data_IF_074215408441
#
_entry.id   IF_074215408441
#
_cell.length_a   1.000
_cell.length_b   1.000
_cell.length_c   1.000
_cell.angle_alpha   90.00
_cell.angle_beta   90.00
_cell.angle_gamma   90.00
#
_symmetry.space_group_name_H-M   'P 1'
#
loop_
_entity.id
_entity.type
_entity.pdbx_description
1 polymer ?
#
# COMPACT_ATOMS: atom_id res chain seq x y z
N UNK A 1 29.21 -8.80 -1.06
CA UNK A 1 28.92 -9.80 -2.34
C UNK A 1 28.51 -9.27 -3.63
N UNK A 2 27.64 -8.90 -4.29
CA UNK A 2 27.44 -8.27 -5.29
C UNK A 2 28.45 -7.12 -6.06
N UNK A 3 28.91 -6.30 -4.98
CA UNK A 3 30.01 -5.33 -5.55
C UNK A 3 31.23 -6.26 -5.94
N UNK A 4 31.50 -7.30 -5.68
CA UNK A 4 33.06 -7.70 -5.97
C UNK A 4 32.95 -8.84 -6.96
N UNK A 5 31.00 -9.04 -7.13
CA UNK A 5 31.07 -10.11 -8.36
C UNK A 5 30.96 -9.30 -9.81
N UNK A 6 30.00 -7.95 -9.93
CA UNK A 6 29.66 -7.30 -10.67
C UNK A 6 30.91 -6.45 -11.05
N UNK A 7 32.09 -6.14 -10.42
CA UNK A 7 33.32 -5.16 -10.82
C UNK A 7 32.87 -3.70 -11.80
N UNK A 8 31.66 -2.88 -11.52
CA UNK A 8 31.38 -2.08 -11.70
C UNK A 8 32.22 -0.44 -11.07
N UNK A 9 32.40 0.59 -11.36
CA UNK A 9 32.56 1.57 -11.33
C UNK A 9 32.00 2.92 -10.41
N UNK A 10 31.27 2.07 -10.70
CA UNK A 10 30.03 3.47 -10.29
C UNK A 10 29.35 2.67 -8.60
N UNK A 11 28.49 3.42 -7.88
CA UNK A 11 27.77 3.08 -6.79
C UNK A 11 26.37 2.19 -6.85
N UNK A 12 26.29 0.98 -6.40
CA UNK A 12 25.48 -0.26 -6.87
C UNK A 12 24.08 0.08 -5.02
N UNK A 13 22.94 0.67 -5.51
CA UNK A 13 21.47 0.79 -4.56
C UNK A 13 21.06 -0.55 -4.83
N UNK A 14 20.66 -1.62 -3.94
CA UNK A 14 19.38 -2.29 -4.03
C UNK A 14 18.63 -1.90 -2.67
N UNK A 15 17.40 -2.32 -3.20
CA UNK A 15 16.42 -1.56 -2.19
C UNK A 15 14.94 -2.76 -2.43
N UNK A 16 14.21 -3.03 -1.56
CA UNK A 16 12.81 -2.95 -1.91
C UNK A 16 11.83 -2.61 -2.81
N UNK A 17 11.32 -2.90 -3.81
CA UNK A 17 10.57 -2.20 -4.86
C UNK A 17 9.41 -1.51 -4.34
N UNK A 18 8.96 -1.31 -2.90
CA UNK A 18 7.38 -0.84 -2.24
C UNK A 18 8.45 0.59 -2.26
N UNK A 19 9.34 0.67 -1.76
CA UNK A 19 10.40 1.39 -0.86
C UNK A 19 11.03 2.55 -2.66
N UNK A 20 11.29 2.03 -3.47
CA UNK A 20 11.11 2.85 -4.65
C UNK A 20 9.91 3.36 -5.27
N UNK A 21 8.72 2.33 -5.18
CA UNK A 21 7.67 3.09 -5.80
C UNK A 21 7.03 4.06 -4.97
N UNK A 22 7.11 4.11 -3.53
CA UNK A 22 7.01 5.49 -3.00
C UNK A 22 7.93 6.33 -2.79
N UNK A 23 9.16 5.93 -3.16
CA UNK A 23 10.28 7.46 -3.22
C UNK A 23 9.53 8.27 -4.86
N UNK A 24 8.60 7.38 -5.92
CA UNK A 24 8.44 8.32 -6.94
C UNK A 24 7.25 9.01 -6.89
N UNK A 25 6.53 9.10 -5.52
CA UNK A 25 5.59 10.29 -5.35
C UNK A 25 6.03 11.07 -4.70
N UNK A 26 7.15 11.04 -4.74
CA UNK A 26 7.96 12.88 -3.87
C UNK A 26 8.33 13.83 -5.61
N UNK A 27 8.26 12.64 -6.48
CA UNK A 27 8.07 13.70 -8.18
C UNK A 27 6.86 14.47 -8.77
N UNK A 28 5.66 12.97 -7.99
CA UNK A 28 4.56 13.04 -8.59
C UNK A 28 4.01 14.54 -8.02
N UNK A 29 4.25 14.59 -6.55
CA UNK A 29 4.24 15.53 -5.03
C UNK A 29 5.24 16.38 -4.38
N UNK A 30 5.81 17.14 -5.24
CA UNK A 30 7.40 17.71 -5.02
C UNK A 30 7.16 18.53 -2.98
N UNK A 31 5.41 18.47 -2.82
CA UNK A 31 5.41 18.92 -1.64
C UNK A 31 5.59 17.72 -0.65
N UNK A 32 5.41 16.43 -0.67
CA UNK A 32 6.00 15.24 -0.21
C UNK A 32 6.87 15.18 0.82
N UNK A 33 8.41 16.55 0.06
CA UNK A 33 9.70 16.06 0.29
C UNK A 33 9.95 16.43 1.30
N UNK A 34 8.69 17.18 2.27
CA UNK A 34 9.36 18.22 3.76
C UNK A 34 7.91 17.41 4.39
N UNK A 35 7.48 16.59 4.24
CA UNK A 35 6.28 15.72 4.82
C UNK A 35 6.86 14.36 5.71
N UNK A 36 6.15 14.21 6.49
CA UNK A 36 6.00 12.31 6.85
C UNK A 36 4.86 11.84 6.22
N UNK A 37 5.53 10.90 5.14
CA UNK A 37 3.92 9.91 4.19
C UNK A 37 5.08 8.61 4.32
N UNK A 38 3.74 8.12 4.88
CA UNK A 38 3.66 6.26 4.35
C UNK A 38 3.16 5.88 2.91
N UNK A 39 3.65 5.40 2.32
CA UNK A 39 2.79 4.78 1.02
C UNK A 39 2.85 3.04 1.24
N UNK A 40 1.42 2.59 1.00
CA UNK A 40 1.61 1.31 0.91
C UNK A 40 0.49 0.72 -0.25
N UNK A 41 1.49 0.00 -1.27
CA UNK A 41 1.18 -0.75 -2.24
C UNK A 41 0.97 -2.30 -2.29
N UNK A 42 0.02 -2.47 -3.32
CA UNK A 42 -0.23 -3.99 -3.49
C UNK A 42 -0.18 -3.88 -5.33
N UNK A 43 0.76 -4.92 -5.37
CA UNK A 43 1.52 -5.53 -6.49
C UNK A 43 0.23 -6.20 -7.34
N UNK A 44 0.53 -6.59 -8.46
CA UNK A 44 -0.20 -7.10 -9.51
C UNK A 44 -0.22 -8.72 -8.79
N UNK A 45 0.68 -8.82 -8.02
CA UNK A 45 0.64 -10.97 -8.23
C UNK A 45 0.18 -10.51 -6.35
N UNK A 46 -0.35 -10.01 -5.76
CA UNK A 46 -1.19 -9.83 -3.98
C UNK A 46 -0.35 -9.48 -3.09
N UNK A 47 1.12 -9.41 -3.55
CA UNK A 47 2.11 -8.77 -2.54
C UNK A 47 1.92 -7.64 -1.98
N UNK A 48 2.11 -7.53 -1.03
CA UNK A 48 1.47 -5.92 0.10
C UNK A 48 2.91 -5.56 0.63
N UNK A 49 3.23 -4.04 0.72
CA UNK A 49 4.35 -3.68 1.14
C UNK A 49 4.38 -2.08 1.52
N UNK A 50 5.00 -1.55 1.59
CA UNK A 50 5.17 -0.29 1.43
C UNK A 50 6.70 0.79 2.27
N UNK A 51 6.63 1.70 2.49
CA UNK A 51 7.41 2.47 2.93
C UNK A 51 7.07 3.45 4.10
N UNK A 52 7.88 4.31 4.71
CA UNK A 52 7.82 5.03 5.32
C UNK A 52 8.34 6.54 4.75
N UNK A 53 8.47 7.70 4.19
CA UNK A 53 9.59 8.91 4.21
C UNK A 53 8.66 9.60 4.82
N UNK A 54 10.41 10.38 5.33
CA UNK A 54 10.46 11.69 6.32
C UNK A 54 11.42 12.28 6.15
N UNK A 55 10.48 13.72 5.40
CA UNK A 55 11.40 15.09 4.88
C UNK A 55 12.50 14.70 4.05
N UNK A 56 11.83 13.26 2.57
CA UNK A 56 12.47 13.23 1.51
C UNK A 56 13.24 11.84 1.72
N UNK A 57 13.61 11.79 2.89
CA UNK A 57 14.51 10.32 3.16
C UNK A 57 13.57 8.83 3.93
N UNK A 58 13.93 7.98 3.19
CA UNK A 58 13.11 6.72 3.61
C UNK A 58 13.48 5.99 5.30
N UNK A 59 12.93 5.88 5.74
CA UNK A 59 13.18 4.96 6.81
C UNK A 59 13.23 3.65 6.87
N UNK A 60 14.16 3.09 7.45
CA UNK A 60 14.67 1.91 7.75
C UNK A 60 14.20 1.23 9.14
N UNK A 61 14.52 1.67 10.10
CA UNK A 61 14.82 1.46 11.18
C UNK A 61 16.21 0.90 11.91
N UNK A 62 16.29 0.05 12.85
CA UNK A 62 17.43 -0.52 12.59
C UNK A 62 17.88 -2.06 12.09
N UNK A 63 16.75 -2.43 11.08
CA UNK A 63 17.08 -3.53 10.23
C UNK A 63 16.64 -3.59 9.21
N UNK A 64 15.77 -2.40 8.91
CA UNK A 64 15.18 -2.94 7.50
C UNK A 64 13.94 -3.16 7.78
N UNK A 65 13.12 -3.18 8.43
CA UNK A 65 11.79 -3.68 8.84
C UNK A 65 10.76 -2.28 9.00
N UNK A 66 11.83 -1.30 8.50
CA UNK A 66 10.22 0.06 8.65
C UNK A 66 9.59 -0.26 7.26
N UNK A 67 7.98 0.04 7.01
CA UNK A 67 7.59 0.29 5.73
C UNK A 67 6.94 -1.44 5.73
N UNK A 68 7.36 -2.91 6.07
CA UNK A 68 6.92 -3.70 6.18
C UNK A 68 5.47 -3.99 6.60
N UNK A 69 4.79 -3.00 5.98
CA UNK A 69 3.35 -3.06 6.25
C UNK A 69 2.41 -4.03 5.77
N UNK A 70 2.72 -5.48 4.88
CA UNK A 70 2.13 -6.42 4.05
C UNK A 70 2.30 -7.68 5.53
N UNK A 71 3.07 -6.92 6.19
CA UNK A 71 3.21 -7.91 7.88
C UNK A 71 2.48 -7.60 8.98
N UNK A 72 1.98 -6.34 9.22
CA UNK A 72 0.62 -6.09 9.79
C UNK A 72 0.28 -6.99 10.06
N UNK A 73 -0.56 -7.49 11.83
CA UNK A 73 -1.56 -8.63 12.19
C UNK A 73 -2.76 -7.35 11.88
N UNK A 74 -3.67 -8.13 11.33
CA UNK A 74 -4.79 -7.38 10.84
C UNK A 74 -6.02 -8.26 11.14
N UNK A 75 -5.82 -9.80 11.34
CA UNK A 75 -6.74 -10.47 11.68
C UNK A 75 -6.24 -11.68 12.77
N UNK A 76 -7.05 -11.79 13.91
CA UNK A 76 -6.09 -12.62 14.92
C UNK A 76 -7.15 -14.36 15.11
N UNK A 77 -8.56 -13.66 15.20
CA UNK A 77 -9.00 -14.88 14.93
C UNK A 77 -9.22 -16.09 13.72
N UNK A 78 -9.43 -15.17 12.58
CA UNK A 78 -9.10 -16.07 11.56
C UNK A 78 -8.20 -16.11 10.29
N UNK A 79 -7.62 -15.67 10.85
CA UNK A 79 -5.84 -15.17 9.91
C UNK A 79 -5.33 -16.28 9.26
N UNK A 80 -5.29 -15.86 7.75
CA UNK A 80 -4.46 -16.43 7.12
C UNK A 80 -3.08 -16.89 7.34
N UNK A 81 -2.64 -17.99 6.96
CA UNK A 81 -0.77 -18.44 6.85
C UNK A 81 -0.46 -17.50 5.80
N UNK A 82 0.53 -16.50 6.64
CA UNK A 82 1.43 -15.72 5.65
C UNK A 82 2.98 -16.39 5.77
N UNK A 83 3.37 -16.19 4.56
CA UNK A 83 4.90 -16.84 4.39
C UNK A 83 5.67 -16.58 5.37
N UNK A 84 5.73 -15.16 5.74
CA UNK A 84 6.53 -14.59 7.12
C UNK A 84 6.51 -15.62 7.95
N UNK A 85 5.08 -16.42 8.39
CA UNK A 85 5.15 -17.44 9.27
C UNK A 85 3.96 -17.04 10.84
N UNK A 86 3.95 -15.43 10.44
CA UNK A 86 3.06 -15.64 11.15
C UNK A 86 1.49 -16.02 10.31
N UNK A 87 0.31 -15.83 11.23
CA UNK A 87 -1.04 -15.67 10.71
C UNK A 87 -1.90 -14.36 10.59
N UNK A 88 -2.21 -14.53 9.62
CA UNK A 88 -3.27 -13.21 9.57
C UNK A 88 -2.27 -11.59 9.39
N UNK A 89 -1.67 -11.86 8.77
CA UNK A 89 -0.43 -10.60 8.07
C UNK A 89 -1.57 -9.70 7.03
N UNK A 90 -1.41 -8.65 6.72
CA UNK A 90 -2.11 -8.17 5.94
C UNK A 90 -2.34 -8.51 4.81
N UNK A 91 -1.08 -8.71 4.49
CA UNK A 91 -0.75 -9.41 2.67
C UNK A 91 -1.67 -10.66 2.63
N UNK A 92 -1.54 -11.42 4.03
CA UNK A 92 -2.27 -12.82 3.56
C UNK A 92 -4.05 -12.50 3.68
N UNK A 93 -4.22 -11.94 4.32
CA UNK A 93 -5.43 -11.06 4.24
C UNK A 93 -6.29 -10.99 3.00
N UNK A 94 -5.28 -9.91 1.93
CA UNK A 94 -5.65 -9.31 0.83
C UNK A 94 -5.17 -10.22 -0.43
N UNK A 95 -4.69 -11.04 -0.32
CA UNK A 95 -4.27 -12.39 -1.14
C UNK A 95 -5.46 -12.68 -1.65
N UNK A 96 -5.29 -12.89 -3.35
CA UNK A 96 -6.18 -13.66 -4.43
C UNK A 96 -6.85 -14.65 -3.71
N UNK A 97 -6.33 -15.63 -3.37
CA UNK A 97 -7.45 -16.37 -2.36
C UNK A 97 -7.69 -16.34 -1.37
N UNK A 98 -7.60 -15.12 -0.49
CA UNK A 98 -8.29 -14.39 0.39
C UNK A 98 -9.75 -14.07 0.02
N UNK A 99 -9.44 -13.31 -1.09
CA UNK A 99 -10.52 -12.35 -1.81
C UNK A 99 -11.25 -13.69 -2.22
N UNK A 100 -11.10 -15.04 -2.81
CA UNK A 100 -12.23 -15.74 -3.22
C UNK A 100 -12.80 -16.44 -2.23
N UNK A 101 -11.83 -16.59 -1.43
CA UNK A 101 -12.43 -16.90 0.18
C UNK A 101 -13.79 -15.87 0.51
N UNK A 102 -13.27 -14.86 0.86
CA UNK A 102 -14.59 -13.84 0.97
C UNK A 102 -15.58 -13.65 -0.11
N UNK A 103 -14.91 -14.18 -0.86
CA UNK A 103 -16.75 -13.93 -2.42
C UNK A 103 -17.20 -15.43 -2.10
N UNK A 104 -16.65 -16.70 -2.06
CA UNK A 104 -17.87 -17.56 -1.33
C UNK A 104 -18.30 -17.64 -0.46
N UNK A 105 -17.86 -16.74 0.72
CA UNK A 105 -18.80 -16.53 1.66
C UNK A 105 -19.98 -15.71 1.83
N UNK A 106 -19.94 -14.66 0.96
CA UNK A 106 -21.41 -14.30 0.81
C UNK A 106 -21.70 -14.37 -0.70
N UNK A 107 -21.30 -15.35 -1.35
CA UNK A 107 -21.98 -15.42 -2.84
C UNK A 107 -23.80 -15.98 -2.84
N UNK A 108 -23.78 -16.51 -1.75
CA UNK A 108 -25.17 -17.13 -1.39
C UNK A 108 -26.09 -16.66 -1.23
N UNK A 109 -25.53 -15.61 -0.71
CA UNK A 109 -26.32 -14.31 -0.06
C UNK A 109 -27.04 -13.24 -0.79
N UNK A 110 -26.01 -13.56 -2.17
CA UNK A 110 -26.02 -12.31 -3.73
C UNK A 110 -26.27 -13.51 -4.90
N UNK A 111 -27.05 -14.21 -5.28
CA UNK A 111 -27.23 -14.82 -6.20
C UNK A 111 -27.28 -14.38 -7.59
N UNK A 112 -28.00 -13.06 -7.55
CA UNK A 112 -27.91 -12.13 -8.98
C UNK A 112 -26.75 -11.16 -9.36
N UNK A 113 -25.60 -11.17 -8.72
CA UNK A 113 -24.48 -10.56 -8.85
C UNK A 113 -22.96 -11.00 -8.64
N UNK A 114 -23.35 -12.51 -9.02
CA UNK A 114 -21.86 -13.57 -9.26
C UNK A 114 -21.37 -12.55 -10.26
N UNK A 115 -20.24 -12.59 -10.34
CA UNK A 115 -19.14 -12.67 -11.57
C UNK A 115 -18.49 -14.10 -11.90
N UNK A 116 -18.06 -13.54 -12.60
CA UNK A 116 -16.60 -15.26 -13.04
C UNK A 116 -15.80 -15.52 -11.90
N UNK A 117 -16.10 -16.59 -11.95
CA UNK A 117 -15.27 -16.87 -10.23
C UNK A 117 -14.09 -16.39 -10.79
N UNK A 118 -12.94 -16.37 -11.70
CA UNK A 118 -11.78 -15.92 -11.90
C UNK A 118 -11.60 -14.49 -11.67
N UNK A 119 -12.86 -13.75 -11.76
CA UNK A 119 -12.45 -12.28 -11.33
C UNK A 119 -12.26 -12.09 -9.81
N UNK A 120 -13.10 -12.97 -9.16
CA UNK A 120 -13.42 -13.04 -7.69
C UNK A 120 -11.87 -12.93 -7.10
N UNK A 121 -10.77 -13.43 -7.46
CA UNK A 121 -9.14 -13.26 -6.93
C UNK A 121 -8.76 -11.99 -7.77
N UNK A 122 -9.24 -11.28 -8.27
CA UNK A 122 -8.31 -9.65 -8.83
C UNK A 122 -8.87 -9.12 -8.19
N UNK A 123 -8.67 -8.78 -7.52
CA UNK A 123 -8.82 -7.11 -6.41
C UNK A 123 -9.47 -5.86 -7.63
N UNK A 124 -8.76 -5.07 -8.89
CA UNK A 124 -8.90 -4.66 -9.66
C UNK A 124 -10.44 -4.86 -10.10
N UNK A 125 -10.65 -6.27 -10.55
CA UNK A 125 -11.87 -6.27 -10.85
C UNK A 125 -13.16 -6.17 -10.06
N UNK A 126 -12.54 -7.14 -8.56
CA UNK A 126 -13.24 -6.65 -7.32
C UNK A 126 -14.13 -4.56 -7.05
N UNK A 127 -12.85 -4.13 -7.26
CA UNK A 127 -13.22 -2.92 -7.01
C UNK A 127 -13.78 -1.81 -8.15
N UNK A 128 -13.39 -2.73 -9.45
CA UNK A 128 -14.08 -1.73 -10.90
C UNK A 128 -16.12 -2.51 -10.69
N UNK A 129 -16.23 -3.39 -9.92
CA UNK A 129 -17.55 -4.11 -9.87
C UNK A 129 -18.24 -3.43 -8.46
N UNK A 130 -17.76 -3.19 -7.36
CA UNK A 130 -18.61 -2.42 -6.74
C UNK A 130 -18.42 -1.08 -6.77
N UNK A 131 -17.59 -0.20 -7.12
CA UNK A 131 -17.71 0.54 -7.89
C UNK A 131 -19.14 1.22 -8.78
N UNK A 132 -19.55 -0.34 -9.44
CA UNK A 132 -20.66 -0.03 -10.84
C UNK A 132 -21.75 -0.46 -9.88
N UNK A 133 -21.75 -0.79 -8.45
CA UNK A 133 -22.85 -1.38 -7.79
C UNK A 133 -23.32 -2.86 -7.17
N UNK A 134 -22.14 -3.34 -7.85
CA UNK A 134 -22.62 -5.00 -7.97
C UNK A 134 -21.86 -4.96 -6.10
N UNK A 135 -23.08 -5.87 -5.48
CA UNK A 135 -23.73 -5.88 -4.38
C UNK A 135 -22.60 -6.94 -4.06
N UNK A 136 -22.22 -7.66 -4.31
CA UNK A 136 -21.50 -9.43 -3.78
C UNK A 136 -20.05 -8.56 -3.96
N UNK A 137 -19.58 -7.41 -4.86
CA UNK A 137 -18.37 -7.41 -5.28
C UNK A 137 -18.12 -6.37 -3.68
N UNK A 138 -19.31 -5.48 -3.70
CA UNK A 138 -18.73 -4.48 -2.42
C UNK A 138 -19.03 -4.88 -0.95
N UNK A 139 -19.67 -6.15 -0.61
CA UNK A 139 -19.63 -7.17 0.20
C UNK A 139 -17.95 -7.49 0.30
N UNK A 140 -16.94 -8.02 -0.62
CA UNK A 140 -15.81 -8.12 -0.70
C UNK A 140 -14.96 -7.05 -0.12
N UNK A 141 -15.38 -6.03 -1.13
CA UNK A 141 -14.91 -4.30 -0.18
C UNK A 141 -14.91 -3.73 0.62
N UNK A 142 -16.08 -4.57 1.66
CA UNK A 142 -16.45 -4.34 3.18
C UNK A 142 -14.96 -5.11 3.92
N UNK A 143 -15.09 -6.17 3.64
CA UNK A 143 -14.55 -6.90 4.52
C UNK A 143 -13.13 -6.44 3.74
N UNK A 144 -12.28 -6.37 2.94
CA UNK A 144 -11.00 -5.80 2.44
C UNK A 144 -10.85 -4.43 3.34
N UNK A 145 -12.11 -3.81 3.02
CA UNK A 145 -11.55 -2.17 4.31
C UNK A 145 -11.72 -1.71 5.51
N UNK A 146 -11.64 -3.38 5.83
CA UNK A 146 -11.90 -3.64 7.54
C UNK A 146 -10.11 -3.75 7.84
N UNK A 147 -9.75 -4.60 6.90
CA UNK A 147 -7.95 -5.14 7.16
C UNK A 147 -7.31 -4.08 7.41
N UNK A 148 -7.79 -3.27 6.21
CA UNK A 148 -6.89 -1.72 5.55
C UNK A 148 -6.79 -1.15 6.69
N UNK A 149 -8.32 -0.49 7.39
CA UNK A 149 -8.83 0.14 8.15
C UNK A 149 -8.09 0.26 9.74
N UNK A 150 -7.46 -1.55 9.97
CA UNK A 150 -6.70 -1.68 11.17
C UNK A 150 -5.04 -1.45 10.53
N UNK A 151 -4.79 -1.86 9.33
CA UNK A 151 -3.79 -1.46 9.04
C UNK A 151 -2.75 -0.15 9.18
N UNK A 152 -3.77 0.62 8.56
CA UNK A 152 -4.00 2.06 8.76
C UNK A 152 -4.22 2.96 9.72
N UNK A 153 -4.61 2.28 10.94
CA UNK A 153 -4.80 2.80 12.03
C UNK A 153 -3.44 2.44 12.88
N UNK A 154 -2.93 1.34 12.61
CA UNK A 154 -1.52 0.87 13.13
C UNK A 154 -0.49 1.45 12.72
N UNK A 155 -0.36 2.09 11.37
CA UNK A 155 0.62 3.42 10.43
C UNK A 155 0.59 4.41 11.24
N UNK A 156 -0.76 5.30 11.19
CA UNK A 156 -0.41 6.29 12.16
C UNK A 156 -0.81 6.19 13.17
N UNK A 157 -0.98 5.00 14.36
CA UNK A 157 0.21 5.20 15.43
C UNK A 157 1.60 4.80 15.70
N UNK A 158 2.07 4.17 15.09
CA UNK A 158 3.69 4.24 14.65
C UNK A 158 4.48 5.67 13.90
N UNK A 159 3.43 6.12 13.11
CA UNK A 159 4.34 6.80 12.33
C UNK A 159 4.10 8.49 12.23
N UNK A 160 3.03 8.49 12.72
CA UNK A 160 1.60 9.96 13.02
C UNK A 160 2.15 10.56 11.59
N UNK A 161 2.11 10.27 10.06
CA UNK A 161 2.32 10.60 8.97
C UNK A 161 1.10 11.81 8.36
N UNK A 162 1.66 12.78 7.75
CA UNK A 162 0.82 13.50 7.82
C UNK A 162 0.12 13.19 6.01
N UNK A 163 0.40 12.15 5.29
CA UNK A 163 -0.97 11.51 4.20
C UNK A 163 -0.01 9.91 4.59
N UNK A 164 -1.42 8.51 3.60
CA UNK A 164 -1.04 7.70 3.85
C UNK A 164 -1.45 7.73 2.24
N UNK A 165 -0.88 7.28 1.43
CA UNK A 165 -0.71 7.18 0.00
C UNK A 165 -1.07 5.63 -0.16
N UNK A 166 -1.71 5.08 -0.97
CA UNK A 166 -2.37 3.84 -1.37
C UNK A 166 -1.66 3.95 -2.99
N UNK A 167 -1.03 2.57 -3.31
CA UNK A 167 -0.21 2.87 -4.62
C UNK A 167 -0.64 0.98 -5.02
N UNK A 168 -0.40 1.05 -6.57
CA UNK A 168 -0.41 -0.54 -7.02
C UNK A 168 -2.03 -0.46 -7.49
N UNK A 169 -2.16 -1.93 -6.99
CA UNK A 169 -4.18 -2.22 -7.14
C UNK A 169 -4.68 -1.49 -6.15
N UNK A 170 -4.18 -1.11 -4.98
CA UNK A 170 -4.63 -0.27 -4.27
C UNK A 170 -5.39 1.21 -4.67
N UNK A 171 -4.49 1.52 -5.82
CA UNK A 171 -5.15 2.94 -6.36
C UNK A 171 -6.64 3.00 -7.08
N UNK A 172 -6.85 1.55 -7.33
CA UNK A 172 -7.89 1.47 -8.18
C UNK A 172 -8.82 1.18 -7.44
N UNK A 173 -9.24 1.21 -5.46
CA UNK A 173 -10.47 1.48 -4.77
C UNK A 173 -11.57 2.06 -4.95
N UNK A 174 -11.30 3.44 -5.78
CA UNK A 174 -12.29 4.57 -6.05
C UNK A 174 -12.85 4.72 -5.06
N UNK A 175 -14.19 5.55 -5.17
CA UNK A 175 -14.64 6.18 -4.64
C UNK A 175 -15.47 5.07 -3.79
N UNK A 176 -15.79 3.67 -3.37
CA UNK A 176 -16.61 2.88 -2.52
C UNK A 176 -15.39 2.80 -1.86
N UNK A 177 -14.43 2.29 -2.04
CA UNK A 177 -13.17 1.80 -1.17
C UNK A 177 -13.18 3.19 -0.38
N UNK A 178 -12.59 4.35 -0.37
CA UNK A 178 -12.21 5.40 -0.13
C UNK A 178 -13.93 6.05 1.43
N UNK A 179 -14.96 5.89 0.87
CA UNK A 179 -15.74 6.07 1.79
C UNK A 179 -16.03 5.10 2.89
N UNK A 180 -15.68 3.61 2.32
CA UNK A 180 -15.69 2.68 3.87
C UNK A 180 -14.35 3.13 4.14
N UNK A 181 -13.18 3.16 4.13
CA UNK A 181 -11.89 3.71 4.65
C UNK A 181 -12.12 5.35 5.69
N UNK A 182 -12.90 6.38 5.05
CA UNK A 182 -13.47 7.23 5.76
C UNK A 182 -14.24 6.87 7.22
N UNK A 183 -15.33 5.92 6.61
CA UNK A 183 -16.15 5.24 7.71
C UNK A 183 -15.46 4.84 9.28
N UNK A 184 -14.47 3.75 8.32
CA UNK A 184 -13.79 2.57 9.68
C UNK A 184 -12.49 3.46 9.99
N UNK A 185 -11.54 3.68 9.46
CA UNK A 185 -10.50 4.71 10.26
C UNK A 185 -10.80 5.38 11.16
N UNK A 186 -10.61 4.64 12.32
CA UNK A 186 -11.36 6.00 13.75
C UNK A 186 -9.77 5.67 14.81
N UNK A 187 -8.93 6.50 14.39
CA UNK A 187 -8.10 7.22 15.06
C UNK A 187 -8.54 7.06 16.70
N UNK A 188 -8.82 7.86 17.03
CA UNK A 188 -9.29 8.46 18.55
C UNK A 188 -10.79 9.31 18.18
N UNK A 189 -11.96 8.51 18.29
CA UNK A 189 -13.54 8.80 18.26
C UNK A 189 -13.38 10.17 19.12
N UNK A 190 -13.04 10.18 20.41
CA UNK A 190 -12.82 10.68 21.45
C UNK A 190 -12.32 12.31 21.30
N UNK A 191 -11.91 12.06 20.10
CA UNK A 191 -10.95 13.24 20.13
C UNK A 191 -11.01 14.83 18.62
N UNK A 192 -12.30 13.77 18.20
CA UNK A 192 -12.87 14.08 16.63
C UNK A 192 -12.30 12.92 15.50
N UNK A 193 -12.95 13.03 14.45
CA UNK A 193 -12.43 12.01 13.47
C UNK A 193 -11.30 12.94 12.64
N UNK A 194 -10.11 11.48 12.37
CA UNK A 194 -8.94 12.31 11.58
C UNK A 194 -8.85 12.92 10.50
N UNK A 195 -8.38 13.84 10.08
CA UNK A 195 -8.54 15.12 9.05
C UNK A 195 -8.98 14.21 7.88
N UNK A 196 -9.93 14.88 7.10
CA UNK A 196 -10.49 14.51 5.83
C UNK A 196 -9.41 14.76 4.83
N UNK A 197 -8.60 13.83 4.08
CA UNK A 197 -7.63 13.68 3.30
C UNK A 197 -6.14 13.04 3.95
N UNK A 198 -6.25 12.64 4.96
CA UNK A 198 -5.28 11.46 5.67
C UNK A 198 -5.15 10.15 4.53
N UNK A 199 -6.09 9.48 3.63
CA UNK A 199 -5.67 8.29 3.00
C UNK A 199 -5.47 9.10 0.88
N UNK A 200 -4.78 8.95 0.94
CA UNK A 200 -4.30 9.19 -0.93
C UNK A 200 -4.44 8.09 -1.94
N UNK A 201 -4.65 8.35 -2.65
CA UNK A 201 -4.56 7.21 -4.14
C UNK A 201 -3.33 7.96 -5.10
N UNK A 202 -2.13 7.17 -5.46
CA UNK A 202 -1.74 7.61 -6.06
C UNK A 202 -2.12 7.53 -7.52
N UNK A 203 -1.28 8.53 -8.38
CA UNK A 203 -1.28 8.86 -10.00
C UNK A 203 -0.43 7.87 -10.96
N UNK A 204 0.63 7.18 -9.77
CA UNK A 204 1.51 6.81 -10.72
C UNK A 204 0.54 5.03 -11.22
N UNK A 205 0.76 4.47 -12.13
CA UNK A 205 -0.11 3.40 -12.66
C UNK A 205 0.75 2.37 -11.85
N UNK A 206 0.15 0.90 -12.52
CA UNK A 206 0.90 -0.15 -11.84
C UNK A 206 1.59 -0.67 -12.49
N UNK A 207 2.53 -0.06 -13.09
CA UNK A 207 3.39 -1.13 -14.22
C UNK A 207 4.60 -0.40 -13.53
N UNK A 208 5.51 -1.15 -14.32
CA UNK A 208 7.05 -1.21 -13.58
C UNK A 208 7.69 0.02 -13.56
N UNK A 209 7.07 1.14 -14.59
CA UNK A 209 7.57 2.34 -14.61
C UNK A 209 7.98 3.19 -13.27
N UNK A 210 6.95 2.84 -12.57
CA UNK A 210 6.71 3.67 -10.74
C UNK A 210 7.88 3.16 -10.02
N UNK A 211 8.30 1.70 -10.06
CA UNK A 211 9.50 2.25 -8.86
C UNK A 211 10.67 1.94 -9.96
N UNK A 212 10.73 1.82 -11.33
CA UNK A 212 12.29 2.02 -11.94
C UNK A 212 12.46 3.55 -11.56
N UNK A 213 11.58 4.57 -11.71
CA UNK A 213 11.90 6.39 -11.90
C UNK A 213 11.93 6.46 -10.16
N UNK A 214 11.21 5.81 -9.38
CA UNK A 214 11.61 6.04 -7.69
C UNK A 214 12.90 5.66 -7.73
N UNK A 215 13.11 4.12 -8.15
CA UNK A 215 14.97 3.81 -8.09
C UNK A 215 16.13 5.11 -8.63
N UNK A 216 15.75 5.57 -9.57
CA UNK A 216 16.50 6.79 -10.21
C UNK A 216 16.70 7.54 -9.18
N UNK A 217 15.21 8.06 -9.15
CA UNK A 217 15.53 9.45 -8.03
C UNK A 217 16.36 9.09 -6.94
N UNK A 218 15.84 8.05 -6.41
CA UNK A 218 16.38 7.53 -4.82
C UNK A 218 17.91 7.47 -5.34
N UNK A 219 18.42 6.94 -6.80
CA UNK A 219 20.06 6.83 -6.90
C UNK A 219 20.37 8.48 -6.94
N UNK A 220 19.84 9.34 -7.46
CA UNK A 220 20.18 10.70 -7.79
C UNK A 220 20.56 11.42 -6.46
N UNK A 221 19.53 11.44 -5.68
CA UNK A 221 19.17 12.01 -4.25
C UNK A 221 20.45 11.72 -3.49
N UNK A 222 20.69 10.37 -3.35
CA UNK A 222 21.93 9.38 -2.70
C UNK A 222 23.44 9.65 -3.24
N UNK A 223 22.84 10.02 -4.52
CA UNK A 223 24.66 10.07 -5.31
C UNK A 223 24.93 11.30 -5.33
N UNK A 224 24.06 12.05 -5.68
CA UNK A 224 24.58 13.31 -6.56
C UNK A 224 24.15 14.26 -5.56
N UNK A 225 23.34 14.36 -4.50
CA UNK A 225 22.71 15.33 -4.34
C UNK A 225 22.69 16.02 -2.26
N UNK A 226 23.31 14.49 -1.91
CA UNK A 226 23.16 13.85 -0.24
C UNK A 226 22.44 14.50 0.65
N UNK A 227 22.55 15.24 1.48
CA UNK A 227 21.93 15.68 2.58
C UNK A 227 21.02 17.04 1.40
N UNK A 228 20.99 17.43 0.35
CA UNK A 228 20.16 18.42 -0.34
C UNK A 228 19.31 17.36 -0.75
N UNK A 229 18.07 17.53 -1.52
CA UNK A 229 17.47 16.68 -2.33
C UNK A 229 16.89 17.73 -3.63
N UNK A 230 17.42 16.72 -4.73
CA UNK A 230 17.01 17.06 -5.63
C UNK A 230 15.58 18.28 -6.23
N UNK A 231 14.99 17.71 -5.35
CA UNK A 231 13.33 18.91 -5.01
C UNK A 231 13.81 19.96 -4.05
N UNK A 232 14.73 20.02 -3.47
CA UNK A 232 14.53 21.37 -2.53
C UNK A 232 15.18 22.44 -3.70
N UNK A 233 15.78 22.51 -4.78
CA UNK A 233 16.33 23.72 -5.72
C UNK A 233 14.66 24.00 -6.42
N UNK A 234 13.89 23.30 -6.37
CA UNK A 234 12.66 23.71 -6.92
C UNK A 234 11.41 25.26 -6.60
#
# INVERSE_FOLDING_TARGET
FLRAKLQFSFPIMIDNVGRFLGYAELLEDPSLNHKTVAALFMHSTGSVGGCVIEKGELLYGRHGYQGEFGHLLVETNQGRRCVCGNDGCLESMMSPESLRSIWKKYEAAYPHNALDSRKAGDIREVFLEANSGNLLAGAVVDEFAVYMARAIYNIVLMYDPQQIILQGLLAYGGEYLEKKLNDLVRIFPSYGNADTGLVTYSKINDSDEGFITGAALYALNSCLFGDKYLLDKA
#
